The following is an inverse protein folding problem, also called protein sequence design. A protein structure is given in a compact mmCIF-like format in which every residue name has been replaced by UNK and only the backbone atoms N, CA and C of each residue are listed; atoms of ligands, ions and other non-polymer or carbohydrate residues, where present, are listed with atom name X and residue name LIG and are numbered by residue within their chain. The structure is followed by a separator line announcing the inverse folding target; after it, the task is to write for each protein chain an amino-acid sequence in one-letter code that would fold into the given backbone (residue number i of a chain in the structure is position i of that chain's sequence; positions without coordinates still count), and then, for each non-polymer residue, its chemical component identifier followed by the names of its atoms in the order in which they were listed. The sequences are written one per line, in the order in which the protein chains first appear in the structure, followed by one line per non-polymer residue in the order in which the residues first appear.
data_IF_584290406259
#
_entry.id   IF_584290406259
#
_cell.length_a   1.000
_cell.length_b   1.000
_cell.length_c   1.000
_cell.angle_alpha   90.00
_cell.angle_beta   90.00
_cell.angle_gamma   90.00
#
_symmetry.space_group_name_H-M   'P 1'
#
loop_
_entity.id
_entity.type
_entity.pdbx_description
1 polymer ?
#
# COMPACT_ATOMS: atom_id res chain seq x y z
N UNK A 1 -1.39 6.64 4.70
CA UNK A 1 -0.04 7.02 4.17
C UNK A 1 -1.31 7.71 3.09
N UNK A 2 -0.72 8.74 2.91
CA UNK A 2 -1.53 9.88 2.40
C UNK A 2 -0.96 10.22 0.75
N UNK A 3 -1.81 9.85 -0.60
CA UNK A 3 -1.72 9.33 -1.50
C UNK A 3 -2.16 10.29 -2.56
N UNK A 4 -3.12 11.40 -2.26
CA UNK A 4 -3.50 12.84 -2.87
C UNK A 4 -3.76 13.98 -1.98
N UNK A 5 -4.37 15.15 -2.26
CA UNK A 5 -4.33 16.13 -1.49
C UNK A 5 -5.90 15.59 -0.93
N UNK A 6 -5.41 15.67 0.69
CA UNK A 6 -6.97 15.36 1.38
C UNK A 6 -7.05 14.21 1.11
N UNK A 7 -6.62 13.51 1.24
CA UNK A 7 -6.71 12.12 0.97
C UNK A 7 -5.82 10.68 1.63
N UNK A 8 -6.08 10.04 2.34
CA UNK A 8 -4.86 9.04 3.00
C UNK A 8 -5.61 7.44 2.60
N UNK A 9 -4.43 6.80 2.68
CA UNK A 9 -5.06 5.27 2.38
C UNK A 9 -4.25 4.30 3.71
N UNK A 10 -5.02 3.47 3.99
CA UNK A 10 -4.83 2.41 4.90
C UNK A 10 -5.24 0.84 4.36
N UNK A 11 -5.23 0.15 5.15
CA UNK A 11 -5.88 -1.26 5.08
C UNK A 11 -7.24 -1.48 5.94
N UNK A 12 -8.06 -2.37 4.87
CA UNK A 12 -9.26 -2.54 5.80
C UNK A 12 -9.41 -3.13 6.90
N UNK A 13 -8.62 -3.66 7.22
CA UNK A 13 -8.53 -4.46 8.61
C UNK A 13 -7.69 -3.41 9.56
N UNK A 14 -7.67 -2.26 9.31
CA UNK A 14 -6.95 -1.32 10.67
C UNK A 14 -8.71 -0.65 10.48
N UNK A 15 -9.64 -0.84 9.82
CA UNK A 15 -10.63 0.25 9.76
C UNK A 15 -11.38 0.84 11.84
N UNK A 16 -11.24 -0.02 12.36
CA UNK A 16 -11.20 0.29 13.96
C UNK A 16 -10.75 1.06 14.44
N UNK A 17 -9.77 2.11 13.55
CA UNK A 17 -8.43 2.64 14.11
C UNK A 17 -9.14 3.83 13.90
N UNK A 18 -9.87 4.34 13.05
CA UNK A 18 -10.02 5.55 12.51
C UNK A 18 -11.87 6.27 12.77
N UNK A 19 -11.61 7.57 13.05
CA UNK A 19 -13.15 8.04 12.99
C UNK A 19 -14.29 7.62 11.99
N UNK A 20 -15.48 6.85 12.10
CA UNK A 20 -16.00 6.26 10.96
C UNK A 20 -16.57 8.16 10.15
N UNK A 21 -16.62 9.42 10.54
CA UNK A 21 -16.90 10.30 10.14
C UNK A 21 -15.97 10.96 9.05
N UNK A 22 -14.25 10.31 8.74
CA UNK A 22 -13.31 10.62 8.03
C UNK A 22 -13.31 9.68 6.92
N UNK A 23 -14.00 8.11 7.08
CA UNK A 23 -13.89 7.21 6.35
C UNK A 23 -14.73 7.59 4.82
N UNK A 24 -14.12 7.41 3.71
CA UNK A 24 -14.32 7.53 2.59
C UNK A 24 -14.68 6.47 1.94
N UNK A 25 -14.43 5.54 2.14
CA UNK A 25 -15.02 4.39 1.55
C UNK A 25 -13.68 3.37 1.50
N UNK A 26 -14.10 2.06 1.08
CA UNK A 26 -13.63 0.99 1.06
C UNK A 26 -13.46 0.17 -0.13
N UNK A 27 -12.35 0.03 -0.63
CA UNK A 27 -12.27 -1.24 -2.12
C UNK A 27 -13.34 -2.34 -1.97
N UNK A 28 -13.59 -2.93 -2.91
CA UNK A 28 -14.78 -4.03 -3.09
C UNK A 28 -13.88 -5.39 -2.61
N UNK A 29 -12.71 -5.73 -3.46
CA UNK A 29 -11.92 -6.70 -4.03
C UNK A 29 -10.26 -6.60 -2.92
N UNK A 30 -10.10 -5.42 -2.58
CA UNK A 30 -8.97 -5.00 -1.66
C UNK A 30 -8.88 -4.85 -0.36
N UNK A 31 -8.11 -4.97 0.22
CA UNK A 31 -7.73 -4.31 1.58
C UNK A 31 -7.15 -3.30 2.02
N UNK A 32 -7.84 -2.20 0.78
CA UNK A 32 -8.06 -0.79 1.06
C UNK A 32 -9.21 -0.19 1.54
N UNK A 33 -8.46 1.13 2.43
CA UNK A 33 -9.62 1.85 3.05
C UNK A 33 -9.18 3.02 2.77
N UNK A 34 -10.14 4.30 2.35
CA UNK A 34 -9.60 5.72 2.32
C UNK A 34 -10.44 6.48 3.23
N UNK A 35 -9.55 7.27 3.54
CA UNK A 35 -9.83 8.39 4.44
C UNK A 35 -9.59 10.24 4.19
N UNK A 36 -10.47 10.56 4.90
CA UNK A 36 -9.86 11.94 4.74
C UNK A 36 -8.72 12.28 5.56
N UNK A 37 -7.82 13.21 5.26
CA UNK A 37 -6.85 13.73 5.68
C UNK A 37 -6.62 15.58 5.47
N UNK A 38 -6.15 16.01 6.62
CA UNK A 38 -5.88 17.37 6.25
C UNK A 38 -4.69 18.15 5.77
N UNK A 39 -3.77 16.56 5.47
CA UNK A 39 -2.26 17.19 4.75
C UNK A 39 -2.99 17.21 3.24
N UNK A 40 -2.01 18.32 2.34
CA UNK A 40 -1.98 18.83 0.91
C UNK A 40 -0.86 17.89 0.56
N UNK A 41 -0.62 16.88 0.09
CA UNK A 41 0.88 16.03 -0.29
C UNK A 41 0.98 15.85 -1.44
N UNK A 42 1.71 16.16 -2.26
CA UNK A 42 2.02 15.70 -3.36
C UNK A 42 3.61 14.38 -3.64
N UNK A 43 2.65 13.32 -3.97
CA UNK A 43 3.36 12.22 -3.71
C UNK A 43 3.62 11.87 -5.18
N UNK A 44 5.56 11.80 -5.07
CA UNK A 44 5.82 10.98 -6.35
C UNK A 44 5.41 9.63 -6.60
N UNK A 45 5.02 9.77 -7.36
CA UNK A 45 5.02 8.04 -7.69
C UNK A 45 5.54 6.97 -8.83
N UNK A 46 6.02 6.10 -8.67
CA UNK A 46 6.57 4.76 -9.88
C UNK A 46 6.05 3.58 -9.90
N UNK A 47 6.31 2.84 -11.12
CA UNK A 47 5.39 1.18 -10.67
C UNK A 47 6.52 0.48 -10.13
N UNK A 48 6.40 -1.01 -9.65
CA UNK A 48 6.78 -2.08 -9.23
C UNK A 48 7.89 -2.34 -10.68
N UNK A 49 9.17 -2.63 -10.34
CA UNK A 49 10.16 -3.39 -11.17
C UNK A 49 10.53 -4.63 -10.41
N UNK A 50 10.02 -5.65 -11.28
CA UNK A 50 10.85 -7.02 -10.80
C UNK A 50 12.60 -6.78 -10.79
N UNK A 51 13.19 -7.42 -9.58
CA UNK A 51 14.77 -6.87 -9.10
C UNK A 51 14.72 -5.67 -8.87
N UNK A 52 13.90 -4.82 -8.56
CA UNK A 52 14.35 -3.28 -8.02
C UNK A 52 14.02 -3.21 -6.73
N UNK A 53 15.24 -2.70 -6.28
CA UNK A 53 14.97 -2.44 -4.40
C UNK A 53 13.88 -1.46 -4.05
N UNK A 54 13.39 -1.86 -3.38
CA UNK A 54 12.30 -1.10 -2.59
C UNK A 54 13.42 -0.73 -0.84
N UNK A 55 12.61 0.24 -0.16
CA UNK A 55 12.07 0.26 1.57
C UNK A 55 10.64 0.24 1.40
N UNK A 56 10.27 -0.31 2.85
CA UNK A 56 9.01 0.00 3.47
C UNK A 56 9.26 0.61 4.84
N UNK A 57 8.40 1.16 5.43
CA UNK A 57 7.87 1.93 6.13
C UNK A 57 7.03 1.29 7.17
N UNK A 58 6.70 1.41 8.56
CA UNK A 58 6.00 0.76 9.01
C UNK A 58 6.46 0.87 10.89
N UNK A 59 5.57 1.26 11.57
CA UNK A 59 5.77 1.32 13.20
C UNK A 59 6.17 -0.20 13.71
N UNK A 60 6.77 -0.37 14.74
CA UNK A 60 7.31 -1.91 15.58
C UNK A 60 6.46 -1.57 16.77
N UNK A 61 6.50 -2.95 17.24
CA UNK A 61 5.53 -3.19 18.32
C UNK A 61 5.05 -1.66 19.38
N UNK A 62 6.85 -0.95 19.77
CA UNK A 62 6.70 0.12 20.69
C UNK A 62 6.69 1.53 19.90
N UNK A 63 6.15 1.45 18.42
CA UNK A 63 5.31 2.58 18.11
C UNK A 63 6.43 3.64 17.53
N UNK A 64 7.92 2.93 17.06
CA UNK A 64 8.91 3.02 16.90
C UNK A 64 8.79 3.36 15.16
N UNK A 65 9.25 4.13 14.11
CA UNK A 65 9.19 3.50 13.01
C UNK A 65 10.61 2.73 12.83
N UNK A 66 10.08 1.52 11.84
CA UNK A 66 11.14 0.57 11.60
C UNK A 66 10.61 0.93 9.96
N UNK A 67 12.17 0.21 9.19
CA UNK A 67 12.21 0.33 7.98
C UNK A 67 12.66 -1.36 7.24
N UNK A 68 12.17 -1.33 6.37
CA UNK A 68 12.80 -2.75 5.93
C UNK A 68 12.80 -2.68 4.19
N UNK A 69 14.41 -3.51 4.12
CA UNK A 69 14.39 -2.98 2.76
C UNK A 69 14.44 -4.48 2.14
N UNK A 70 14.28 -4.09 0.46
CA UNK A 70 14.03 -5.55 -0.07
C UNK A 70 14.16 -5.82 -1.71
N UNK A 71 13.83 -6.57 -2.42
CA UNK A 71 13.38 -6.38 -3.84
C UNK A 71 12.18 -7.10 -4.40
N UNK A 72 12.16 -6.70 -5.08
CA UNK A 72 10.97 -6.95 -5.88
C UNK A 72 11.44 -8.15 -6.82
N UNK A 73 10.26 -9.44 -6.07
CA UNK A 73 10.30 -11.10 -6.79
C UNK A 73 9.32 -10.73 -7.79
N UNK A 74 8.05 -10.61 -7.46
CA UNK A 74 7.01 -11.08 -8.79
C UNK A 74 6.05 -9.54 -8.39
N UNK A 75 5.39 -9.88 -9.88
CA UNK A 75 4.37 -8.78 -9.71
C UNK A 75 3.47 -9.51 -10.26
N UNK A 76 1.82 -9.56 -9.80
CA UNK A 76 1.19 -10.23 -10.51
C UNK A 76 -0.38 -9.98 -10.45
N UNK A 77 -0.31 -10.14 -11.96
CA UNK A 77 -1.60 -9.61 -12.89
C UNK A 77 -2.97 -10.52 -12.44
N UNK A 78 -3.94 -9.60 -13.02
CA UNK A 78 -5.28 -10.22 -12.82
C UNK A 78 -5.65 -10.39 -14.62
N UNK A 79 -6.35 -11.00 -14.98
CA UNK A 79 -7.31 -11.21 -16.41
C UNK A 79 -8.13 -10.38 -16.44
N UNK A 80 -8.47 -9.48 -17.24
CA UNK A 80 -8.59 -8.48 -17.78
C UNK A 80 -8.07 -7.31 -17.02
N UNK A 81 -7.52 -6.96 -16.20
CA UNK A 81 -6.86 -5.72 -15.59
C UNK A 81 -6.23 -5.28 -16.13
N UNK A 82 -6.30 -4.04 -16.35
CA UNK A 82 -5.40 -2.83 -16.68
C UNK A 82 -4.15 -2.35 -15.66
N UNK A 83 -4.09 -2.88 -14.30
CA UNK A 83 -3.25 -2.39 -13.46
C UNK A 83 -3.01 -4.19 -12.82
N UNK A 84 -1.44 -3.96 -12.37
CA UNK A 84 -1.59 -5.03 -11.33
C UNK A 84 -2.25 -5.23 -10.13
N UNK A 85 -2.42 -6.65 -9.65
CA UNK A 85 -3.42 -6.51 -8.72
C UNK A 85 -2.31 -6.54 -7.45
N UNK A 86 -0.98 -6.74 -7.02
CA UNK A 86 -0.26 -7.31 -6.32
C UNK A 86 1.24 -7.08 -6.81
N UNK A 87 2.27 -6.63 -5.54
CA UNK A 87 3.78 -7.31 -5.86
C UNK A 87 4.43 -8.01 -4.54
N UNK A 88 5.23 -8.67 -4.99
CA UNK A 88 6.01 -9.29 -3.45
C UNK A 88 7.48 -9.13 -3.48
N UNK A 89 7.50 -8.45 -2.32
CA UNK A 89 9.78 -8.68 -1.99
C UNK A 89 9.37 -9.16 -1.06
N UNK A 90 10.82 -9.78 -0.68
CA UNK A 90 11.46 -10.88 0.29
C UNK A 90 11.86 -9.05 1.34
N UNK A 91 11.60 -9.43 2.50
CA UNK A 91 12.41 -8.42 3.13
C UNK A 91 11.71 -8.36 4.99
N UNK A 92 12.24 -8.02 5.98
CA UNK A 92 11.90 -7.63 7.07
C UNK A 92 10.73 -7.29 7.50
N UNK A 93 9.84 -6.57 6.54
CA UNK A 93 8.57 -6.15 7.01
C UNK A 93 7.71 -7.28 8.17
N UNK A 94 6.78 -6.50 8.97
CA UNK A 94 6.32 -7.76 9.70
C UNK A 94 4.94 -6.49 10.36
N UNK A 95 4.31 -7.33 11.53
CA UNK A 95 3.18 -6.18 12.52
C UNK A 95 3.56 -5.06 12.62
N UNK A 96 2.22 -4.42 11.63
CA UNK A 96 2.82 -2.71 12.35
C UNK A 96 3.13 -1.69 10.83
N UNK A 97 3.91 -2.46 9.51
CA UNK A 97 3.50 -2.10 8.47
C UNK A 97 2.46 -1.80 7.76
N UNK A 98 1.40 -3.00 7.91
CA UNK A 98 0.57 -3.11 6.98
C UNK A 98 -0.19 -1.73 6.89
N UNK A 99 -0.35 -1.33 5.24
CA UNK A 99 -0.90 0.21 5.36
C UNK A 99 -0.02 0.88 5.04
N UNK A 100 1.58 0.81 5.31
CA UNK A 100 2.54 1.31 5.28
C UNK A 100 2.91 1.21 4.43
N UNK A 101 4.19 2.79 3.46
CA UNK A 101 4.18 2.94 2.07
C UNK A 101 5.74 2.00 1.84
N UNK A 102 5.27 1.84 0.39
CA UNK A 102 7.18 1.44 0.10
C UNK A 102 7.43 1.82 -1.00
N UNK A 103 8.42 2.56 -0.86
CA UNK A 103 9.53 3.60 -2.02
C UNK A 103 10.29 2.80 -2.54
N UNK A 104 10.83 3.61 -3.86
CA UNK A 104 11.52 3.19 -4.50
C UNK A 104 12.59 3.96 -4.29
N UNK A 105 14.23 3.33 -4.42
CA UNK A 105 15.76 4.54 -4.00
C UNK A 105 15.37 6.00 -4.40
N UNK A 106 14.69 6.42 -5.24
CA UNK A 106 14.47 8.13 -5.60
C UNK A 106 13.12 8.40 -4.46
N UNK A 107 13.02 7.62 -3.59
CA UNK A 107 11.77 7.93 -2.76
C UNK A 107 10.16 7.84 -3.10
N UNK A 108 10.03 7.59 -4.71
CA UNK A 108 8.73 7.55 -5.15
C UNK A 108 8.02 6.78 -4.25
N UNK A 109 7.10 6.68 -3.73
CA UNK A 109 5.61 5.70 -3.87
C UNK A 109 5.12 4.60 -4.81
N UNK A 110 5.80 3.33 -4.57
CA UNK A 110 5.10 2.33 -5.14
C UNK A 110 4.40 1.53 -4.93
N UNK A 111 3.87 1.83 -3.95
CA UNK A 111 3.12 0.72 -3.01
C UNK A 111 2.36 0.84 -1.39
N UNK A 112 1.30 -0.04 -1.10
CA UNK A 112 0.91 0.07 0.55
C UNK A 112 1.44 -1.05 0.44
N UNK A 113 1.41 -1.55 1.46
CA UNK A 113 1.65 -3.29 2.02
C UNK A 113 0.20 -3.74 2.26
N UNK A 114 0.01 -4.59 2.28
CA UNK A 114 -1.28 -5.85 3.12
C UNK A 114 -1.41 -6.49 3.90
N UNK A 115 -0.03 -7.13 3.79
CA UNK A 115 0.29 -8.78 4.54
C UNK A 115 1.59 -8.97 3.93
N UNK A 116 1.94 -10.23 5.23
CA UNK A 116 3.04 -10.76 4.78
C UNK A 116 3.32 -12.38 5.13
N UNK A 117 3.49 -13.21 4.39
CA UNK A 117 3.85 -14.43 4.65
C UNK A 117 5.15 -14.98 4.63
N UNK A 118 5.42 -15.86 5.71
CA UNK A 118 6.99 -16.39 5.81
C UNK A 118 6.90 -17.96 5.32
N UNK A 119 8.00 -18.09 4.74
CA UNK A 119 8.41 -19.37 3.76
C UNK A 119 9.39 -19.36 3.72
N UNK A 120 9.52 -20.71 4.59
CA UNK A 120 11.00 -21.56 4.97
C UNK A 120 11.58 -20.04 5.70
N UNK A 121 13.24 -19.60 5.35
CA UNK A 121 13.79 -18.29 5.79
C UNK A 121 13.13 -17.38 5.68
N UNK A 122 12.75 -17.12 4.51
CA UNK A 122 12.56 -16.38 4.41
C UNK A 122 11.09 -15.20 4.41
N UNK A 123 10.74 -14.07 4.36
CA UNK A 123 9.35 -13.30 5.06
C UNK A 123 9.11 -12.62 3.06
N UNK A 124 7.80 -13.03 2.47
CA UNK A 124 7.54 -12.46 1.57
C UNK A 124 6.65 -11.30 1.53
N UNK A 125 6.69 -9.88 1.38
CA UNK A 125 5.60 -8.98 2.10
C UNK A 125 4.87 -8.70 0.68
N UNK A 126 3.90 -8.70 0.47
CA UNK A 126 2.71 -8.70 -0.58
C UNK A 126 2.07 -6.75 -0.18
N UNK A 127 2.22 -5.93 -1.36
CA UNK A 127 1.79 -4.53 -1.27
C UNK A 127 1.03 -4.47 -2.86
N UNK A 128 0.16 -3.71 -2.70
CA UNK A 128 -0.71 -3.03 -3.84
C UNK A 128 -0.06 -1.89 -4.84
N UNK A 129 0.18 -2.10 -5.87
CA UNK A 129 1.19 -0.79 -6.48
C UNK A 129 0.05 0.01 -6.63
N UNK A 130 0.68 0.93 -6.93
CA UNK A 130 0.04 2.52 -6.31
C UNK A 130 -0.78 2.95 -7.46
N UNK A 131 -0.48 2.46 -8.71
CA UNK A 131 -2.20 1.96 -9.98
C UNK A 131 -3.12 1.89 -9.27
N UNK A 132 -2.88 0.38 -8.53
CA UNK A 132 -4.13 -0.28 -8.28
C UNK A 132 -5.10 0.74 -6.97
N UNK A 133 -4.01 1.48 -6.17
CA UNK A 133 -4.37 1.99 -5.04
C UNK A 133 -5.33 3.11 -5.77
N UNK A 134 -5.12 3.98 -7.04
CA UNK A 134 -5.74 5.02 -7.55
C UNK A 134 -6.70 4.26 -7.92
N UNK A 135 -6.73 2.84 -9.00
CA UNK A 135 -8.22 2.25 -9.92
C UNK A 135 -9.14 2.35 -8.73
N UNK A 136 -8.57 2.07 -7.53
CA UNK A 136 -9.81 1.26 -6.73
C UNK A 136 -10.83 2.91 -5.83
N UNK A 137 -9.45 3.78 -5.41
CA UNK A 137 -9.93 5.17 -5.17
C UNK A 137 -10.81 5.83 -6.28
N UNK A 138 -11.05 5.80 -7.61
CA UNK A 138 -11.47 6.16 -8.58
C UNK A 138 -12.82 5.87 -8.81
N UNK A 139 -12.85 4.41 -8.70
CA UNK A 139 -14.23 3.92 -8.61
C UNK A 139 -15.62 3.43 -7.63
N UNK A 140 -14.63 4.41 -6.39
CA UNK A 140 -15.63 4.89 -5.10
C UNK A 140 -16.01 6.24 -5.86
N UNK A 141 -15.70 7.22 -6.38
CA UNK A 141 -15.46 8.31 -6.52
C UNK A 141 -16.32 9.08 -7.59
N UNK A 142 -15.96 7.83 -8.47
CA UNK A 142 -17.01 8.33 -9.62
C UNK A 142 -18.19 8.15 -9.61
N UNK A 143 -18.97 8.81 -10.45
CA UNK A 143 -20.35 8.98 -10.54
C UNK A 143 -20.72 7.20 -11.20
N UNK A 144 -22.05 6.71 -10.30
CA UNK A 144 -22.25 5.24 -11.11
C UNK A 144 -23.29 6.10 -12.47
N UNK A 145 -23.19 5.33 -13.47
CA UNK A 145 -24.09 5.58 -14.66
C UNK A 145 -25.28 4.81 -14.41
#
# INVERSE_FOLDING_TARGET
MAIAPGIAVTNSHNRNLLPSEIVIGQARDYDLLFFRDTRTVRVATAEPERGARVQAYGQGADGDLRTADGVVRDIQTCSGCTEPAYFVFAGNAGPGFSGGPVLDPAGRLIGIIFGYKDEGSERLIYAYPIARVRAELSALTEPRK
#
